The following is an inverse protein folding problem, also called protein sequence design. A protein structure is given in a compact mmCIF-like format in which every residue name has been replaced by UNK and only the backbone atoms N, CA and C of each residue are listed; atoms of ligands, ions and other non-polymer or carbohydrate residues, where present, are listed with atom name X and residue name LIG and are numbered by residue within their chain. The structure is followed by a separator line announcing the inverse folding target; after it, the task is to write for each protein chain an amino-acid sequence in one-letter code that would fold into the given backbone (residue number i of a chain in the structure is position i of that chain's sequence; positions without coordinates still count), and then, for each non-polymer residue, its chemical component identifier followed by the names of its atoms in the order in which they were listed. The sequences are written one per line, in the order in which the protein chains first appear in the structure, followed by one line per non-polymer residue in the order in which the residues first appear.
data_IF_641502458792
#
_entry.id   IF_641502458792
#
_cell.length_a   1.000
_cell.length_b   1.000
_cell.length_c   1.000
_cell.angle_alpha   90.00
_cell.angle_beta   90.00
_cell.angle_gamma   90.00
#
_symmetry.space_group_name_H-M   'P 1'
#
loop_
_entity.id
_entity.type
_entity.pdbx_description
1 polymer ?
#
# COMPACT_ATOMS: atom_id res chain seq x y z
N UNK A 1 -49.38 24.37 52.44
CA UNK A 1 -48.23 24.62 52.73
C UNK A 1 -47.14 23.45 52.33
N UNK A 2 -46.55 23.83 51.36
CA UNK A 2 -45.21 23.58 50.70
C UNK A 2 -44.92 23.96 48.92
N UNK A 3 -44.71 24.75 48.79
CA UNK A 3 -43.95 24.99 47.49
C UNK A 3 -42.61 24.12 47.05
N UNK A 4 -42.74 23.81 45.96
CA UNK A 4 -41.88 22.67 45.31
C UNK A 4 -40.90 23.70 44.36
N UNK A 5 -39.50 24.55 44.35
CA UNK A 5 -38.72 25.10 43.16
C UNK A 5 -38.28 23.97 42.26
N UNK A 6 -38.99 23.87 41.28
CA UNK A 6 -38.05 23.14 40.01
C UNK A 6 -37.06 23.95 39.58
N UNK A 7 -35.78 23.76 40.14
CA UNK A 7 -34.14 24.22 39.55
C UNK A 7 -33.94 23.74 37.97
N UNK A 8 -34.30 23.91 36.59
CA UNK A 8 -34.13 23.93 35.42
C UNK A 8 -33.00 23.98 35.20
N UNK A 9 -31.50 22.99 35.37
CA UNK A 9 -29.94 23.06 34.75
C UNK A 9 -30.49 23.21 33.34
N UNK A 10 -30.26 24.42 32.94
CA UNK A 10 -30.02 24.34 31.16
C UNK A 10 -28.68 23.90 30.78
N UNK A 11 -28.29 22.73 30.49
CA UNK A 11 -26.62 23.16 29.75
C UNK A 11 -26.80 23.19 28.13
N UNK A 12 -25.70 24.11 27.91
CA UNK A 12 -25.43 24.91 26.67
C UNK A 12 -24.85 23.73 25.69
N UNK A 13 -25.57 23.14 24.81
CA UNK A 13 -25.46 22.97 23.82
C UNK A 13 -23.96 22.92 22.95
N UNK A 14 -23.04 22.47 22.98
CA UNK A 14 -21.53 22.62 21.82
C UNK A 14 -22.66 22.46 20.61
N UNK A 15 -22.36 24.20 19.98
CA UNK A 15 -22.38 23.99 18.77
C UNK A 15 -21.25 23.61 18.21
N UNK A 16 -20.87 22.52 17.53
CA UNK A 16 -19.92 22.54 16.26
C UNK A 16 -19.43 23.35 15.60
N UNK A 17 -18.74 24.16 15.90
CA UNK A 17 -18.03 25.47 14.90
C UNK A 17 -17.53 24.63 13.67
N UNK A 18 -18.79 24.65 12.94
CA UNK A 18 -18.29 24.57 11.53
C UNK A 18 -17.26 25.41 10.68
N UNK A 19 -15.92 25.95 10.95
CA UNK A 19 -15.27 26.94 10.39
C UNK A 19 -15.24 26.57 8.95
N UNK A 20 -15.74 27.75 8.26
CA UNK A 20 -15.60 27.76 7.01
C UNK A 20 -14.70 27.50 6.31
N UNK A 21 -13.58 26.25 5.38
CA UNK A 21 -12.85 25.67 4.79
C UNK A 21 -13.14 26.79 4.03
N UNK A 22 -12.01 27.39 3.95
CA UNK A 22 -11.64 28.77 2.66
C UNK A 22 -10.63 27.63 1.74
N UNK A 23 -11.22 27.92 0.23
CA UNK A 23 -10.07 27.05 -0.52
C UNK A 23 -8.78 28.18 -1.11
N UNK A 24 -7.66 28.26 -0.55
CA UNK A 24 -6.51 28.82 -0.96
C UNK A 24 -5.39 28.50 -2.43
N UNK A 25 -4.90 29.08 -3.04
CA UNK A 25 -4.00 28.84 -4.28
C UNK A 25 -2.75 29.38 -3.45
N UNK A 26 -1.71 28.31 -3.45
CA UNK A 26 -0.63 28.46 -3.02
C UNK A 26 -0.21 29.47 -4.24
N UNK A 27 0.80 30.73 -3.55
CA UNK A 27 1.36 31.59 -4.42
C UNK A 27 2.71 30.67 -5.04
N UNK A 28 3.26 29.99 -4.16
CA UNK A 28 4.41 29.39 -4.97
C UNK A 28 4.90 28.26 -5.76
N UNK A 29 3.60 27.06 -5.66
CA UNK A 29 3.20 25.94 -6.91
C UNK A 29 2.11 25.62 -7.40
N UNK A 30 1.05 27.09 -7.14
CA UNK A 30 0.04 26.58 -7.75
C UNK A 30 -1.27 26.06 -7.39
N UNK A 31 -0.92 24.83 -6.87
CA UNK A 31 -1.86 24.01 -5.80
C UNK A 31 -3.26 24.64 -5.12
N UNK A 32 -4.05 24.50 -5.23
CA UNK A 32 -5.44 24.96 -4.29
C UNK A 32 -5.73 23.85 -3.32
N UNK A 33 -5.79 24.58 -2.15
CA UNK A 33 -5.91 23.59 -0.57
C UNK A 33 -6.83 24.38 0.10
N UNK A 34 -7.78 23.53 1.12
CA UNK A 34 -8.40 23.96 1.61
C UNK A 34 -7.36 24.59 3.36
N UNK A 35 -8.01 25.39 3.49
CA UNK A 35 -7.07 26.25 4.86
C UNK A 35 -8.08 26.30 5.80
N UNK A 36 -7.37 26.40 6.74
CA UNK A 36 -8.03 26.29 7.96
C UNK A 36 -7.16 28.07 8.78
N UNK A 37 -7.79 28.61 9.71
CA UNK A 37 -7.69 29.76 10.11
C UNK A 37 -6.30 30.17 10.56
N UNK A 38 -5.70 28.86 10.55
CA UNK A 38 -4.14 28.85 11.47
C UNK A 38 -2.79 27.83 10.63
N UNK A 39 -3.55 27.69 9.08
CA UNK A 39 -2.27 27.08 7.95
C UNK A 39 -1.52 28.21 7.16
N UNK A 40 -0.77 28.57 7.38
CA UNK A 40 0.32 29.38 7.05
C UNK A 40 1.02 29.05 5.80
N UNK A 41 0.63 27.48 5.56
CA UNK A 41 1.69 26.61 4.78
C UNK A 41 0.72 25.88 3.79
N UNK A 42 1.58 25.78 2.80
CA UNK A 42 0.56 25.10 1.48
C UNK A 42 1.41 23.50 2.00
N UNK A 43 0.49 22.34 2.28
CA UNK A 43 0.52 21.10 2.55
C UNK A 43 1.33 20.77 1.00
N UNK A 44 1.21 21.09 -0.31
CA UNK A 44 1.78 20.21 -1.46
C UNK A 44 3.36 21.04 -1.07
N UNK A 45 3.44 22.33 -0.85
CA UNK A 45 5.32 22.71 -0.98
C UNK A 45 5.82 21.85 0.84
N UNK A 46 5.30 21.79 1.29
CA UNK A 46 5.80 21.09 2.64
C UNK A 46 5.93 19.65 2.42
N UNK A 47 5.50 19.02 1.41
CA UNK A 47 5.41 17.59 0.72
C UNK A 47 6.82 17.60 -0.07
N UNK A 48 6.81 19.31 -0.95
CA UNK A 48 8.35 19.08 -1.83
C UNK A 48 9.25 19.44 -0.79
N UNK A 49 9.11 20.19 0.34
CA UNK A 49 10.36 19.91 1.00
C UNK A 49 10.55 18.96 1.96
N UNK A 50 10.09 18.49 2.29
CA UNK A 50 9.81 16.79 3.15
C UNK A 50 10.99 15.88 2.47
N UNK A 51 10.42 16.18 0.57
CA UNK A 51 10.75 15.09 -0.25
C UNK A 51 12.26 16.00 -0.82
N UNK A 52 13.42 15.37 -0.86
CA UNK A 52 14.76 15.87 -1.42
C UNK A 52 14.55 16.19 -3.30
N UNK A 53 15.07 16.70 -3.45
CA UNK A 53 15.15 17.32 -4.93
C UNK A 53 14.99 16.08 -5.67
N UNK A 54 13.95 15.81 -6.37
CA UNK A 54 14.17 14.90 -7.40
C UNK A 54 13.39 15.67 -8.45
N UNK A 55 14.13 16.69 -9.20
CA UNK A 55 13.77 17.03 -10.34
C UNK A 55 14.47 17.97 -10.60
N UNK A 56 15.40 17.42 -11.62
CA UNK A 56 16.41 18.14 -12.60
C UNK A 56 17.39 17.12 -13.14
N UNK A 57 17.50 17.27 -14.30
CA UNK A 57 18.40 16.55 -14.70
C UNK A 57 18.13 15.06 -15.35
N UNK A 58 17.53 14.83 -16.79
CA UNK A 58 17.48 13.53 -17.18
C UNK A 58 19.26 13.39 -17.63
N UNK A 59 19.73 12.72 -16.36
CA UNK A 59 21.06 11.92 -16.71
C UNK A 59 20.43 10.62 -16.75
N UNK A 60 20.77 9.90 -17.28
CA UNK A 60 20.42 8.56 -17.76
C UNK A 60 20.44 8.00 -16.09
N UNK A 61 19.62 7.43 -15.08
CA UNK A 61 20.38 6.57 -14.49
C UNK A 61 21.13 5.76 -14.29
N UNK A 62 22.60 5.90 -13.98
CA UNK A 62 23.66 5.25 -13.60
C UNK A 62 22.76 3.89 -13.38
N UNK A 63 23.21 2.84 -13.48
CA UNK A 63 23.12 1.67 -13.02
C UNK A 63 23.27 1.19 -11.66
N UNK A 64 22.49 1.76 -10.45
CA UNK A 64 22.41 1.53 -9.19
C UNK A 64 21.99 0.18 -9.12
N UNK A 65 23.05 -0.32 -9.47
CA UNK A 65 22.72 -2.05 -9.32
C UNK A 65 22.21 -2.75 -7.74
N UNK A 66 21.31 -2.88 -7.70
CA UNK A 66 20.89 -3.67 -6.03
C UNK A 66 21.58 -4.66 -6.99
N UNK A 67 22.75 -5.12 -6.10
CA UNK A 67 23.34 -6.34 -6.42
C UNK A 67 22.10 -7.56 -6.00
N UNK A 68 21.58 -7.79 -6.89
CA UNK A 68 20.71 -9.16 -7.19
C UNK A 68 21.27 -10.46 -6.62
N UNK A 69 21.38 -10.29 -5.61
CA UNK A 69 21.85 -11.79 -4.92
C UNK A 69 20.73 -12.99 -5.44
N UNK A 70 20.65 -13.49 -6.22
CA UNK A 70 19.71 -14.52 -6.92
C UNK A 70 19.16 -15.63 -5.74
N UNK A 71 19.57 -15.13 -4.50
CA UNK A 71 18.76 -15.97 -3.34
C UNK A 71 18.58 -14.77 -2.30
N UNK A 72 17.77 -15.07 -1.92
CA UNK A 72 17.25 -14.47 -0.65
C UNK A 72 16.78 -15.43 0.39
N UNK A 73 17.99 -15.64 1.60
CA UNK A 73 17.33 -16.99 2.56
C UNK A 73 17.34 -18.17 1.70
N UNK A 74 16.28 -18.81 1.84
CA UNK A 74 15.94 -20.10 1.37
C UNK A 74 14.76 -20.12 0.44
N UNK A 75 14.62 -18.45 -0.31
CA UNK A 75 14.18 -18.09 -1.48
C UNK A 75 14.92 -17.87 -2.76
N UNK A 76 14.38 -18.85 -3.78
CA UNK A 76 15.49 -18.08 -5.26
C UNK A 76 14.75 -17.18 -6.37
N UNK A 77 15.51 -17.16 -6.89
CA UNK A 77 14.55 -15.62 -7.57
C UNK A 77 14.32 -16.94 -8.86
N UNK A 78 12.89 -16.97 -9.52
CA UNK A 78 12.61 -16.88 -11.21
C UNK A 78 13.26 -16.27 -12.01
N UNK A 79 14.32 -17.29 -12.76
CA UNK A 79 14.58 -16.63 -14.03
C UNK A 79 14.04 -16.70 -15.19
N UNK A 80 13.67 -15.63 -15.99
CA UNK A 80 13.16 -16.04 -17.01
C UNK A 80 14.18 -16.52 -18.52
N UNK A 81 13.66 -16.24 -19.71
CA UNK A 81 14.36 -17.10 -20.77
C UNK A 81 15.65 -16.13 -21.11
N UNK A 82 15.20 -14.98 -20.64
CA UNK A 82 16.20 -13.60 -20.57
C UNK A 82 17.42 -14.12 -20.26
N UNK A 83 17.40 -14.70 -18.93
CA UNK A 83 18.14 -14.56 -18.47
C UNK A 83 17.94 -13.81 -16.79
N UNK A 84 17.11 -12.72 -17.11
CA UNK A 84 16.31 -12.22 -15.58
C UNK A 84 15.72 -12.31 -15.06
N UNK A 85 15.61 -11.98 -13.63
CA UNK A 85 14.72 -12.61 -12.33
C UNK A 85 13.43 -11.74 -13.21
N UNK A 86 12.10 -12.93 -12.79
CA UNK A 86 10.94 -12.62 -12.91
C UNK A 86 10.65 -11.68 -12.48
N UNK A 87 10.30 -10.08 -12.86
CA UNK A 87 9.83 -9.15 -12.32
C UNK A 87 8.32 -9.02 -12.57
N UNK A 88 7.34 -9.04 -10.98
CA UNK A 88 5.98 -9.34 -11.02
C UNK A 88 5.58 -7.54 -11.08
N UNK A 89 6.41 -6.54 -10.68
CA UNK A 89 6.30 -5.26 -10.13
C UNK A 89 7.21 -4.81 -9.20
N UNK A 90 6.98 -3.03 -10.14
CA UNK A 90 8.53 -2.06 -9.29
C UNK A 90 7.43 -1.02 -9.16
N UNK A 91 7.61 -0.66 -7.84
CA UNK A 91 6.94 0.73 -6.56
C UNK A 91 8.00 1.17 -6.48
N UNK A 92 7.54 2.75 -5.73
CA UNK A 92 8.54 3.64 -5.07
C UNK A 92 8.91 2.54 -4.35
N UNK A 93 9.22 1.71 -3.48
CA UNK A 93 9.82 1.37 -2.66
C UNK A 93 10.74 -0.08 -2.39
N UNK A 94 10.60 -0.02 -4.24
CA UNK A 94 11.14 -1.81 -4.34
C UNK A 94 10.35 -2.31 -5.40
N UNK A 95 11.07 -3.79 -5.82
CA UNK A 95 10.63 -4.70 -6.47
C UNK A 95 10.07 -5.85 -6.22
N UNK A 96 9.12 -6.54 -6.68
CA UNK A 96 8.43 -7.51 -6.67
C UNK A 96 8.64 -8.87 -7.45
N UNK A 97 9.23 -9.85 -7.21
CA UNK A 97 10.08 -11.09 -7.94
C UNK A 97 9.09 -12.22 -8.08
N UNK A 98 9.11 -12.89 -8.80
CA UNK A 98 8.37 -14.44 -8.98
C UNK A 98 9.53 -15.19 -8.23
N UNK A 99 9.18 -15.84 -7.20
CA UNK A 99 10.64 -16.86 -6.01
C UNK A 99 9.92 -17.85 -6.38
N UNK A 100 11.21 -18.78 -5.96
CA UNK A 100 10.64 -20.29 -5.55
C UNK A 100 11.15 -20.37 -4.11
N UNK A 101 10.27 -20.90 -3.20
CA UNK A 101 10.88 -21.29 -1.49
C UNK A 101 11.36 -22.79 -2.09
N UNK A 102 12.53 -22.75 -1.92
CA UNK A 102 13.50 -24.08 -1.75
C UNK A 102 13.60 -25.26 -1.00
N UNK A 103 12.80 -25.04 0.09
CA UNK A 103 12.55 -26.06 1.60
C UNK A 103 11.29 -26.31 1.33
N UNK A 104 10.03 -25.60 0.75
CA UNK A 104 8.68 -26.19 0.63
C UNK A 104 8.17 -26.47 -0.30
N UNK A 105 8.93 -26.55 -1.74
CA UNK A 105 9.01 -27.02 -3.26
C UNK A 105 7.69 -25.88 -3.72
N UNK A 106 7.62 -24.66 -3.21
CA UNK A 106 6.67 -24.08 -4.32
C UNK A 106 6.92 -22.58 -4.40
N UNK A 107 6.11 -22.09 -5.53
CA UNK A 107 6.34 -20.44 -5.60
C UNK A 107 6.09 -19.73 -4.87
N UNK A 108 6.59 -18.36 -4.79
CA UNK A 108 5.97 -16.97 -3.71
C UNK A 108 6.01 -16.08 -4.81
N UNK A 109 5.49 -14.70 -3.92
CA UNK A 109 5.82 -13.61 -4.73
C UNK A 109 6.60 -12.90 -3.96
N UNK A 110 7.91 -12.66 -3.87
CA UNK A 110 8.90 -11.79 -3.34
C UNK A 110 9.30 -10.43 -3.31
N UNK A 111 8.84 -9.57 -2.32
CA UNK A 111 8.69 -7.88 -2.44
C UNK A 111 10.04 -7.48 -1.73
N UNK A 112 10.93 -7.19 -2.35
CA UNK A 112 11.86 -6.78 -2.33
C UNK A 112 12.11 -5.08 -1.86
N UNK A 113 12.60 -4.61 -0.89
CA UNK A 113 12.49 -3.33 -0.24
C UNK A 113 13.99 -2.88 0.15
N UNK A 114 14.65 -1.72 -0.41
CA UNK A 114 16.51 -1.47 0.14
C UNK A 114 15.71 -0.57 1.36
N UNK A 115 16.80 -1.20 2.01
CA UNK A 115 16.89 -0.47 3.74
C UNK A 115 16.93 1.44 3.10
N UNK A 116 17.73 1.74 2.36
CA UNK A 116 17.73 3.54 1.79
C UNK A 116 16.07 3.67 1.40
N UNK A 117 15.53 3.30 1.27
CA UNK A 117 13.60 3.55 0.96
C UNK A 117 13.03 4.16 2.86
N UNK A 118 13.73 2.92 3.62
CA UNK A 118 13.33 3.01 4.55
C UNK A 118 13.39 3.97 5.77
N UNK A 119 14.12 5.41 5.12
CA UNK A 119 14.63 6.47 5.98
C UNK A 119 15.08 6.25 7.09
N UNK A 120 15.01 6.84 8.49
CA UNK A 120 15.14 6.79 9.81
C UNK A 120 14.51 5.54 10.03
N UNK A 121 15.67 5.14 11.42
CA UNK A 121 14.99 4.12 12.34
C UNK A 121 13.30 3.94 12.91
N UNK A 122 13.04 4.99 12.93
CA UNK A 122 11.23 5.34 13.13
C UNK A 122 10.75 4.59 12.14
N UNK A 123 11.19 5.10 10.84
CA UNK A 123 10.32 4.71 9.72
C UNK A 123 10.57 3.09 9.41
N UNK A 124 11.87 2.75 10.06
CA UNK A 124 12.18 1.08 9.76
C UNK A 124 11.22 0.23 10.57
N UNK A 125 10.97 1.06 12.10
CA UNK A 125 10.24 0.45 12.89
C UNK A 125 8.98 -0.09 12.43
N UNK A 126 8.28 1.17 11.99
CA UNK A 126 7.14 1.16 11.78
C UNK A 126 6.82 0.44 10.66
N UNK A 127 7.33 -0.05 9.97
CA UNK A 127 7.60 -0.84 8.56
C UNK A 127 7.46 -2.18 8.77
N UNK A 128 8.36 -2.34 9.97
CA UNK A 128 8.43 -3.86 10.53
C UNK A 128 7.07 -4.44 11.36
N UNK A 129 6.40 -3.19 11.97
CA UNK A 129 5.20 -3.20 12.94
C UNK A 129 3.90 -3.65 11.38
N UNK A 130 3.74 -3.10 10.73
CA UNK A 130 3.04 -2.89 9.58
C UNK A 130 2.90 -4.21 8.94
N UNK A 131 4.06 -4.52 8.61
CA UNK A 131 4.43 -5.79 8.04
C UNK A 131 3.78 -6.96 8.82
N UNK A 132 4.30 -7.29 10.28
CA UNK A 132 4.07 -8.30 11.03
C UNK A 132 2.20 -7.92 11.05
N UNK A 133 1.35 -6.96 11.33
CA UNK A 133 0.32 -6.41 11.27
C UNK A 133 -0.49 -7.60 10.24
N UNK A 134 0.23 -7.00 8.86
CA UNK A 134 -0.28 -7.56 7.70
C UNK A 134 -0.40 -9.29 7.47
N UNK A 135 0.90 -9.81 8.45
CA UNK A 135 1.33 -11.19 8.57
C UNK A 135 0.49 -11.92 9.26
N UNK A 136 -0.54 -10.97 9.70
CA UNK A 136 -1.52 -11.93 11.07
C UNK A 136 -3.16 -12.07 10.11
N UNK A 137 -2.97 -11.23 8.93
CA UNK A 137 -4.71 -11.71 7.94
C UNK A 137 -4.70 -12.97 7.47
N UNK A 138 -5.51 -13.24 7.97
CA UNK A 138 -5.97 -14.72 7.36
C UNK A 138 -7.38 -14.37 6.56
N UNK A 139 -7.27 -14.23 5.26
CA UNK A 139 -8.53 -14.31 4.43
C UNK A 139 -8.24 -15.28 3.18
N UNK A 140 -9.33 -15.81 2.19
CA UNK A 140 -9.00 -16.39 0.94
C UNK A 140 -8.96 -15.10 0.07
N UNK A 141 -8.93 -13.92 0.22
CA UNK A 141 -8.62 -12.73 -0.90
C UNK A 141 -8.54 -12.14 -0.51
N UNK A 142 -7.15 -12.52 0.46
CA UNK A 142 -5.51 -11.61 0.81
C UNK A 142 -4.64 -12.58 0.69
N UNK A 143 -3.94 -11.93 -0.14
CA UNK A 143 -2.41 -12.92 -0.32
C UNK A 143 -1.80 -13.18 1.23
N UNK A 144 -1.64 -14.03 1.87
CA UNK A 144 -1.11 -14.42 2.82
C UNK A 144 0.27 -14.11 2.34
N UNK A 145 0.96 -13.27 3.79
CA UNK A 145 2.49 -12.75 3.95
C UNK A 145 2.73 -14.01 5.20
N UNK A 146 3.92 -15.17 4.59
CA UNK A 146 4.33 -15.94 5.11
C UNK A 146 5.74 -15.96 5.74
N UNK A 147 6.52 -14.90 5.30
CA UNK A 147 8.05 -14.62 6.32
C UNK A 147 8.55 -13.05 5.77
N UNK A 148 9.43 -12.08 6.78
CA UNK A 148 10.02 -11.38 6.57
C UNK A 148 11.32 -11.59 7.33
N UNK A 149 12.37 -11.39 6.29
CA UNK A 149 13.58 -11.27 6.23
C UNK A 149 14.44 -10.45 5.92
N UNK A 150 15.49 -10.48 5.75
CA UNK A 150 16.38 -9.28 5.91
C UNK A 150 18.08 -10.05 5.16
N UNK A 151 18.21 -9.63 3.78
CA UNK A 151 19.65 -10.33 2.98
C UNK A 151 20.14 -8.88 2.66
N UNK A 152 21.52 -8.67 3.41
CA UNK A 152 22.25 -7.58 3.06
C UNK A 152 21.91 -6.26 3.53
N UNK A 153 21.40 -5.14 2.53
CA UNK A 153 20.98 -3.57 3.10
C UNK A 153 19.49 -4.10 2.45
N UNK A 154 18.88 -5.11 2.38
CA UNK A 154 17.45 -5.63 1.41
C UNK A 154 16.84 -5.93 2.50
N UNK A 155 15.16 -5.63 3.10
CA UNK A 155 14.72 -6.39 3.54
C UNK A 155 13.51 -6.56 2.75
N UNK A 156 12.88 -8.21 2.92
CA UNK A 156 12.14 -8.84 1.94
C UNK A 156 11.11 -9.51 2.82
N UNK A 157 9.50 -9.35 2.37
CA UNK A 157 8.41 -10.21 2.35
C UNK A 157 8.53 -11.39 1.22
N UNK A 158 7.97 -12.27 2.14
CA UNK A 158 7.38 -13.29 0.84
C UNK A 158 6.03 -13.62 1.31
N UNK A 159 5.67 -13.70 0.13
CA UNK A 159 3.92 -14.08 0.23
C UNK A 159 3.09 -14.73 -0.64
N UNK A 160 2.18 -15.05 -0.74
CA UNK A 160 0.86 -15.82 -1.84
C UNK A 160 1.56 -15.91 -3.10
N UNK A 161 1.89 -16.44 -3.62
CA UNK A 161 2.04 -15.92 -5.10
C UNK A 161 0.62 -16.60 -5.86
N UNK A 162 -0.23 -15.30 -6.20
CA UNK A 162 -1.38 -15.91 -6.93
C UNK A 162 -1.26 -16.13 -8.49
N UNK A 163 -1.60 -17.35 -9.10
CA UNK A 163 -1.79 -17.16 -10.39
C UNK A 163 -2.51 -16.74 -11.10
N UNK A 164 -2.34 -15.52 -12.03
CA UNK A 164 -3.23 -14.81 -12.74
C UNK A 164 -2.59 -14.10 -13.06
N UNK A 165 -3.84 -12.69 -13.55
CA UNK A 165 -3.47 -11.49 -14.35
C UNK A 165 -4.17 -10.05 -12.41
N UNK A 166 -3.31 -9.31 -12.79
CA UNK A 166 -4.16 -8.10 -12.30
C UNK A 166 -5.66 -7.46 -12.72
N UNK A 167 -5.99 -6.99 -11.97
CA UNK A 167 -7.67 -6.85 -12.31
C UNK A 167 -7.21 -5.51 -13.90
N UNK A 168 -5.98 -4.42 -13.79
CA UNK A 168 -5.82 -3.50 -14.15
C UNK A 168 -5.83 -4.18 -15.74
N UNK A 169 -4.78 -5.28 -15.91
CA UNK A 169 -4.24 -5.75 -17.07
C UNK A 169 -5.42 -6.93 -17.50
N UNK A 170 -6.60 -7.11 -17.20
CA UNK A 170 -7.81 -7.41 -17.01
C UNK A 170 -8.65 -6.62 -17.77
N UNK A 171 -8.71 -5.55 -17.42
CA UNK A 171 -9.57 -4.05 -18.11
C UNK A 171 -8.73 -3.77 -19.17
N UNK A 172 -7.55 -3.64 -19.24
CA UNK A 172 -6.95 -3.21 -20.53
C UNK A 172 -7.16 -4.04 -21.83
N UNK A 173 -7.05 -5.61 -21.64
CA UNK A 173 -7.47 -6.58 -22.53
C UNK A 173 -8.44 -6.76 -22.80
N UNK A 174 -9.17 -6.59 -21.75
CA UNK A 174 -11.12 -7.09 -22.06
C UNK A 174 -12.02 -6.10 -22.33
N UNK A 175 -11.61 -4.66 -21.86
CA UNK A 175 -12.20 -3.61 -21.96
C UNK A 175 -13.08 -3.27 -20.49
N UNK A 176 -14.23 -2.97 -20.70
CA UNK A 176 -15.45 -2.59 -19.45
C UNK A 176 -15.65 -4.26 -19.24
N UNK A 177 -15.96 -4.18 -17.93
CA UNK A 177 -16.48 -5.82 -17.02
C UNK A 177 -17.92 -5.83 -17.48
N UNK A 178 -18.24 -7.00 -17.30
CA UNK A 178 -19.71 -7.42 -17.58
C UNK A 178 -19.84 -7.21 -15.99
N UNK A 179 -21.09 -6.80 -15.55
CA UNK A 179 -21.70 -5.85 -14.37
C UNK A 179 -21.58 -7.27 -13.18
N UNK A 180 -21.76 -8.45 -14.04
CA UNK A 180 -22.15 -9.49 -12.74
C UNK A 180 -20.22 -9.87 -12.23
N UNK A 181 -19.41 -9.91 -12.92
CA UNK A 181 -17.71 -10.35 -12.95
C UNK A 181 -17.90 -8.76 -11.84
N UNK A 182 -18.21 -7.71 -12.29
CA UNK A 182 -17.68 -6.26 -11.14
C UNK A 182 -18.35 -6.16 -9.93
N UNK A 183 -19.56 -6.87 -9.84
CA UNK A 183 -19.82 -6.99 -8.68
C UNK A 183 -19.15 -8.37 -7.80
N UNK A 184 -19.19 -9.34 -8.58
CA UNK A 184 -18.36 -10.13 -7.78
C UNK A 184 -16.65 -9.79 -7.46
N UNK A 185 -16.15 -9.88 -8.12
CA UNK A 185 -14.64 -8.86 -7.56
C UNK A 185 -14.94 -7.81 -6.43
N UNK A 186 -16.30 -6.89 -6.61
CA UNK A 186 -16.46 -5.72 -5.95
C UNK A 186 -16.59 -6.83 -4.20
N UNK A 187 -17.22 -7.51 -4.38
CA UNK A 187 -17.82 -8.45 -2.92
C UNK A 187 -16.95 -8.97 -2.36
N UNK A 188 -15.99 -9.69 -3.24
CA UNK A 188 -14.65 -10.36 -2.43
C UNK A 188 -13.71 -9.78 -1.95
N UNK A 189 -13.28 -8.12 -2.43
CA UNK A 189 -13.17 -6.82 -1.78
C UNK A 189 -13.35 -6.50 -1.13
N UNK A 190 -14.54 -5.81 -0.95
CA UNK A 190 -14.82 -5.55 0.74
C UNK A 190 -14.98 -6.45 1.84
N UNK A 191 -15.08 -8.21 1.23
CA UNK A 191 -14.98 -8.78 1.84
C UNK A 191 -13.54 -8.95 3.04
N UNK A 192 -12.55 -8.93 2.15
CA UNK A 192 -10.92 -8.98 2.05
C UNK A 192 -10.69 -7.81 3.30
N UNK A 193 -11.62 -6.21 2.57
CA UNK A 193 -10.89 -5.20 3.62
C UNK A 193 -11.39 -4.87 4.73
N UNK A 194 -12.73 -5.93 5.03
CA UNK A 194 -13.56 -6.42 6.41
C UNK A 194 -12.34 -7.12 7.26
N UNK A 195 -11.84 -8.11 6.71
CA UNK A 195 -11.03 -8.79 7.41
C UNK A 195 -9.60 -7.93 7.81
N UNK A 196 -9.15 -7.13 6.79
CA UNK A 196 -8.20 -6.50 7.15
C UNK A 196 -8.28 -5.18 8.21
N UNK A 197 -9.49 -4.81 8.23
CA UNK A 197 -10.05 -3.40 9.09
C UNK A 197 -10.23 -4.29 10.64
N UNK A 198 -10.64 -5.87 10.95
CA UNK A 198 -10.69 -6.53 11.86
C UNK A 198 -9.27 -6.63 12.36
N UNK A 199 -8.16 -6.35 12.17
CA UNK A 199 -7.02 -6.46 12.49
C UNK A 199 -6.48 -5.30 12.59
N UNK A 200 -7.32 -4.07 12.43
CA UNK A 200 -7.28 -2.64 13.09
C UNK A 200 -5.96 -1.96 12.35
N UNK A 201 -6.18 -2.76 10.63
CA UNK A 201 -5.25 -2.08 9.39
C UNK A 201 -6.25 -1.71 8.52
N UNK A 202 -5.55 -0.18 7.66
CA UNK A 202 -6.45 0.53 6.94
C UNK A 202 -5.24 0.18 5.73
N UNK A 203 -6.04 -0.57 4.57
CA UNK A 203 -5.19 -0.72 2.84
C UNK A 203 -5.33 0.94 2.59
N UNK A 204 -4.05 1.46 2.24
CA UNK A 204 -4.51 2.71 1.78
C UNK A 204 -3.70 3.09 0.45
N UNK A 205 -4.16 1.82 -0.27
CA UNK A 205 -3.42 1.49 -1.71
C UNK A 205 -4.36 0.79 -2.12
N UNK A 206 -5.76 0.93 -2.49
CA UNK A 206 -6.42 0.12 -3.42
C UNK A 206 -6.70 0.83 -4.67
N UNK A 207 -6.09 -0.38 -5.79
CA UNK A 207 -5.78 0.36 -7.43
C UNK A 207 -6.38 -1.31 -8.07
N UNK A 208 -7.07 -1.04 -9.05
CA UNK A 208 -6.90 -2.25 -10.48
C UNK A 208 -5.20 -3.28 -10.08
N UNK A 209 -4.13 -2.11 -10.27
CA UNK A 209 -2.88 -2.93 -10.01
C UNK A 209 -2.77 -3.74 -9.19
N UNK A 210 -3.09 -3.60 -8.04
CA UNK A 210 -3.19 -4.54 -6.74
C UNK A 210 -4.05 -5.43 -6.45
N UNK A 211 -5.23 -5.39 -7.09
CA UNK A 211 -5.70 -6.62 -6.93
C UNK A 211 -5.42 -7.74 -8.30
N UNK A 212 -5.18 -8.92 -7.76
CA UNK A 212 -5.17 -10.08 -8.68
C UNK A 212 -6.56 -10.90 -8.98
N UNK A 213 -6.71 -11.06 -9.97
CA UNK A 213 -7.91 -11.60 -10.57
C UNK A 213 -7.48 -13.29 -10.67
N UNK A 214 -7.52 -14.37 -10.00
CA UNK A 214 -7.26 -15.62 -10.94
C UNK A 214 -8.18 -16.67 -11.57
N UNK A 215 -8.46 -16.59 -12.64
CA UNK A 215 -9.74 -17.68 -12.96
C UNK A 215 -9.29 -19.15 -12.65
N UNK A 216 -9.83 -19.00 -11.61
CA UNK A 216 -9.46 -20.95 -11.49
C UNK A 216 -10.44 -21.44 -12.37
N UNK A 217 -10.15 -22.63 -13.30
CA UNK A 217 -10.60 -23.11 -14.32
C UNK A 217 -11.56 -24.13 -13.53
N UNK A 218 -13.14 -23.78 -13.52
CA UNK A 218 -13.71 -24.46 -12.80
C UNK A 218 -13.59 -26.33 -12.83
N UNK A 219 -13.21 -27.11 -12.14
CA UNK A 219 -13.70 -27.93 -11.99
C UNK A 219 -15.01 -28.55 -12.15
#
# INVERSE_FOLDING_TARGET
MNTNSQDSHNKPGRQADLAAREIRVCSVCGAKFSATRNSEFCPMCMLRQALPDAVESVESPSEDTVTLTERFEHYELVTGEDGKPVELGRGAMGITYKAFDVDLHYAVTLKVISERYLGDESARLRFLREARAAASVRHPNVASVFHLGRTGQNYFYAMEFVAGETLENLIKRSGPLEVKLALEIATQLAASLAAVHKQKLVQRDIKPSNIMVSLEEGG
#
